data_IF_781233471945
#
_entry.id   IF_781233471945
#
_cell.length_a   1.000
_cell.length_b   1.000
_cell.length_c   1.000
_cell.angle_alpha   90.00
_cell.angle_beta   90.00
_cell.angle_gamma   90.00
#
_symmetry.space_group_name_H-M   'P 1'
#
loop_
_entity.id
_entity.type
_entity.pdbx_description
1 polymer ?
#
# COMPACT_ATOMS: atom_id res chain seq x y z
N UNK A 1 0.95 -4.43 -39.00
CA UNK A 1 0.75 -4.74 -37.54
C UNK A 1 -0.69 -4.65 -37.04
N UNK A 2 -1.11 -6.01 -37.03
CA UNK A 2 -2.16 -5.89 -35.90
C UNK A 2 -2.47 -5.02 -35.21
N UNK A 3 -3.52 -4.91 -34.58
CA UNK A 3 -4.52 -3.98 -33.59
C UNK A 3 -3.60 -4.60 -32.17
N UNK A 4 -3.35 -6.20 -31.81
CA UNK A 4 -3.03 -7.04 -30.83
C UNK A 4 -1.60 -6.26 -30.72
N UNK A 5 -1.01 -6.77 -32.29
CA UNK A 5 0.65 -6.31 -32.02
C UNK A 5 1.50 -5.13 -32.05
N UNK A 6 0.41 -3.59 -31.75
CA UNK A 6 0.68 -2.55 -31.71
C UNK A 6 0.28 -2.16 -30.17
N UNK A 7 -0.44 -3.15 -29.69
CA UNK A 7 -0.60 -2.89 -28.41
C UNK A 7 0.36 -3.41 -27.47
N UNK A 8 0.83 -4.72 -27.41
CA UNK A 8 1.59 -5.43 -26.98
C UNK A 8 3.10 -4.65 -27.07
N UNK A 9 3.55 -4.08 -28.20
CA UNK A 9 4.39 -3.03 -28.44
C UNK A 9 4.22 -1.73 -27.51
N UNK A 10 3.34 -1.22 -27.49
CA UNK A 10 2.85 -0.24 -26.21
C UNK A 10 3.33 -0.82 -25.04
N UNK A 11 2.66 -1.75 -24.77
CA UNK A 11 2.98 -2.41 -23.25
C UNK A 11 4.26 -2.70 -22.58
N UNK A 12 5.14 -3.30 -23.95
CA UNK A 12 6.55 -3.50 -23.85
C UNK A 12 7.72 -2.27 -23.30
N UNK A 13 7.50 -0.96 -24.02
CA UNK A 13 7.74 -0.07 -23.97
C UNK A 13 7.36 0.64 -22.44
N UNK A 14 5.84 1.04 -22.17
CA UNK A 14 5.55 1.01 -20.88
C UNK A 14 6.30 0.52 -19.63
N UNK A 15 6.38 -0.70 -19.79
CA UNK A 15 7.06 -1.52 -18.59
C UNK A 15 8.36 -1.45 -18.81
N UNK A 16 9.43 -1.27 -20.03
CA UNK A 16 10.38 -1.13 -19.89
C UNK A 16 10.67 0.77 -19.07
N UNK A 17 10.03 1.62 -19.24
CA UNK A 17 10.28 2.66 -18.89
C UNK A 17 9.46 3.10 -17.41
N UNK A 18 9.05 2.15 -17.11
CA UNK A 18 8.00 2.05 -15.49
C UNK A 18 8.49 1.81 -14.76
N UNK A 19 9.69 0.72 -15.08
CA UNK A 19 10.34 -0.03 -14.11
C UNK A 19 10.89 0.81 -13.17
N UNK A 20 10.71 0.42 -11.84
CA UNK A 20 11.01 0.80 -10.52
C UNK A 20 11.53 -0.01 -9.40
N UNK A 21 12.56 0.32 -9.15
CA UNK A 21 13.17 -0.96 -7.67
C UNK A 21 12.01 -0.88 -6.26
N UNK A 22 11.41 -2.08 -5.98
CA UNK A 22 10.31 -2.28 -5.17
C UNK A 22 10.76 -2.89 -4.20
N UNK A 23 10.17 -2.92 -2.82
CA UNK A 23 10.52 -4.08 -1.56
C UNK A 23 9.05 -4.85 -2.34
N UNK A 24 8.92 -6.12 -2.28
CA UNK A 24 7.74 -7.29 -2.05
C UNK A 24 8.00 -7.40 -0.69
N UNK A 25 6.74 -7.67 -0.11
CA UNK A 25 6.66 -8.28 1.39
C UNK A 25 6.14 -9.82 1.31
N UNK A 26 6.42 -10.65 2.40
CA UNK A 26 6.00 -11.98 1.77
C UNK A 26 5.49 -12.44 3.46
N UNK A 27 3.97 -12.76 3.96
CA UNK A 27 4.03 -13.15 5.23
C UNK A 27 4.49 -14.49 5.49
N UNK A 28 4.78 -14.52 6.54
CA UNK A 28 5.31 -15.39 7.59
C UNK A 28 4.75 -16.08 8.90
N UNK A 29 4.35 -17.02 8.89
CA UNK A 29 3.71 -17.56 10.09
C UNK A 29 4.57 -16.99 11.33
N UNK A 30 5.58 -16.36 11.22
CA UNK A 30 6.68 -16.55 12.47
C UNK A 30 6.14 -15.36 13.53
N UNK A 31 6.44 -15.56 14.87
CA UNK A 31 6.14 -14.41 15.79
C UNK A 31 6.79 -12.73 14.93
N UNK A 32 6.28 -12.03 15.17
CA UNK A 32 6.73 -10.55 14.74
C UNK A 32 6.74 -9.50 16.39
N UNK A 33 8.22 -9.53 16.89
CA UNK A 33 8.12 -8.16 17.39
C UNK A 33 7.75 -6.87 17.26
N UNK A 34 7.47 -6.11 17.92
CA UNK A 34 6.51 -4.56 17.93
C UNK A 34 7.69 -4.05 16.96
N UNK A 35 8.73 -4.34 16.62
CA UNK A 35 9.65 -3.34 15.75
C UNK A 35 9.92 -4.07 13.79
N UNK A 36 9.07 -4.86 13.89
CA UNK A 36 9.15 -5.81 12.67
C UNK A 36 8.11 -5.22 11.42
N UNK A 37 8.53 -5.31 10.60
CA UNK A 37 7.61 -5.23 9.45
C UNK A 37 6.35 -6.03 9.90
N UNK A 38 5.33 -5.64 9.81
CA UNK A 38 4.14 -6.90 9.72
C UNK A 38 2.61 -6.27 9.42
N UNK A 39 1.80 -7.27 9.32
CA UNK A 39 0.59 -7.28 8.88
C UNK A 39 -0.39 -7.67 10.20
N UNK A 40 -0.90 -6.58 10.95
CA UNK A 40 -1.65 -6.54 11.72
C UNK A 40 -0.87 -7.55 13.25
N UNK A 41 -1.58 -7.87 14.25
CA UNK A 41 -0.80 -7.82 15.91
C UNK A 41 -0.14 -6.59 16.16
N UNK A 42 0.39 -6.52 17.62
CA UNK A 42 0.54 -5.65 18.21
C UNK A 42 1.72 -4.17 17.39
N UNK A 43 1.74 -3.54 17.30
CA UNK A 43 2.17 -2.10 16.68
C UNK A 43 3.44 -1.77 17.51
N UNK A 44 4.32 -1.28 17.21
CA UNK A 44 4.82 -0.11 18.43
C UNK A 44 4.17 1.00 18.44
N UNK A 45 4.29 1.06 19.64
CA UNK A 45 3.57 2.06 20.17
C UNK A 45 4.78 2.92 21.18
N UNK A 46 4.88 4.08 21.29
CA UNK A 46 5.95 4.31 22.16
C UNK A 46 4.72 5.59 23.27
N UNK A 47 5.64 5.43 24.11
CA UNK A 47 4.58 5.91 25.69
C UNK A 47 4.39 7.50 25.39
N UNK A 48 3.33 7.59 25.55
CA UNK A 48 2.83 9.33 25.51
C UNK A 48 2.30 9.61 24.35
N UNK A 49 2.13 8.63 23.18
CA UNK A 49 1.83 8.96 22.12
C UNK A 49 0.63 8.57 22.16
N UNK A 50 -0.58 9.82 21.55
CA UNK A 50 -1.70 9.28 21.66
C UNK A 50 -2.26 8.54 20.10
N UNK A 51 -2.98 7.90 20.81
CA UNK A 51 -3.39 6.70 19.70
C UNK A 51 -4.27 6.73 18.47
N UNK A 52 -4.27 6.60 17.37
CA UNK A 52 -5.19 7.39 16.35
C UNK A 52 -6.80 7.09 16.38
N UNK A 53 -7.06 7.98 16.34
CA UNK A 53 -8.89 7.97 16.12
C UNK A 53 -9.20 8.43 15.11
N UNK A 54 -11.07 7.72 14.54
CA UNK A 54 -11.58 8.65 13.66
C UNK A 54 -11.82 10.59 14.15
N UNK A 55 -11.79 11.40 13.36
CA UNK A 55 -11.82 12.61 13.73
C UNK A 55 -13.29 12.79 14.10
N UNK A 56 -14.50 11.90 13.53
CA UNK A 56 -15.34 12.24 13.34
C UNK A 56 -15.95 11.72 14.65
N UNK A 57 -15.61 10.72 15.34
CA UNK A 57 -16.65 9.89 16.65
C UNK A 57 -15.71 9.84 17.55
N UNK A 58 -14.52 10.03 17.20
CA UNK A 58 -13.20 10.44 18.37
C UNK A 58 -13.06 8.32 18.55
N UNK A 59 -13.57 7.38 18.10
CA UNK A 59 -13.18 6.13 18.43
C UNK A 59 -11.81 5.68 17.34
N UNK A 60 -11.33 4.82 18.45
CA UNK A 60 -9.78 4.74 18.30
C UNK A 60 -9.72 3.68 16.92
N UNK A 61 -8.67 3.81 15.93
CA UNK A 61 -8.69 3.14 15.07
C UNK A 61 -7.30 1.87 14.83
N UNK A 62 -8.52 1.11 14.07
CA UNK A 62 -8.00 -0.51 13.58
C UNK A 62 -6.24 -0.27 13.18
N UNK A 63 -5.10 -0.67 13.68
CA UNK A 63 -4.01 -1.34 13.50
C UNK A 63 -4.20 -2.29 12.36
N UNK A 64 -3.32 -1.43 10.93
CA UNK A 64 -3.51 -2.63 9.84
C UNK A 64 -2.22 -2.86 9.65
N UNK A 65 -0.73 -2.41 9.28
CA UNK A 65 0.20 -2.42 8.95
C UNK A 65 1.37 -1.85 9.30
N UNK A 66 2.50 -2.69 9.69
CA UNK A 66 4.08 -1.38 10.03
C UNK A 66 5.05 -1.83 8.90
N UNK A 67 5.64 -1.04 8.46
CA UNK A 67 6.48 -0.97 7.62
C UNK A 67 8.03 -0.62 8.38
N UNK A 68 9.02 -1.60 8.53
CA UNK A 68 10.37 -0.58 9.36
C UNK A 68 11.23 -0.96 8.59
N UNK A 69 11.74 0.66 8.42
CA UNK A 69 13.15 0.51 7.30
C UNK A 69 14.35 0.45 7.69
N UNK A 70 14.48 0.21 8.95
CA UNK A 70 15.71 -0.31 9.36
C UNK A 70 15.64 -1.91 9.05
N UNK A 71 14.59 -2.89 8.26
CA UNK A 71 14.75 -4.20 7.68
C UNK A 71 15.48 -4.62 6.53
N UNK A 72 15.14 -3.41 5.08
CA UNK A 72 15.42 -3.78 4.44
C UNK A 72 16.63 -2.68 3.84
N UNK A 73 17.41 -2.73 2.65
CA UNK A 73 18.00 -1.82 2.07
C UNK A 73 17.74 -0.53 1.39
N UNK A 74 17.76 0.48 1.47
CA UNK A 74 16.74 1.64 1.23
C UNK A 74 16.74 2.15 -0.62
N UNK A 75 15.53 2.05 -0.26
CA UNK A 75 14.86 2.56 -1.77
C UNK A 75 14.90 4.21 -1.83
N UNK A 76 15.04 4.62 -3.39
CA UNK A 76 15.42 5.76 -3.45
C UNK A 76 14.15 6.59 -3.28
N UNK A 77 14.25 8.12 -2.45
CA UNK A 77 13.16 8.63 -2.28
C UNK A 77 12.49 8.06 -1.14
N UNK A 78 12.71 6.71 -0.07
CA UNK A 78 12.28 6.48 1.03
C UNK A 78 13.10 6.85 2.34
N UNK A 79 12.40 6.82 3.52
CA UNK A 79 13.44 6.83 4.14
C UNK A 79 14.22 6.16 4.75
N UNK A 80 15.54 6.04 5.24
CA UNK A 80 16.42 4.55 5.60
C UNK A 80 16.21 4.15 7.17
N UNK A 81 15.43 4.51 7.92
CA UNK A 81 15.24 4.51 9.29
C UNK A 81 13.97 4.83 9.78
N UNK A 82 13.08 3.98 10.77
CA UNK A 82 11.83 4.53 11.44
C UNK A 82 10.73 3.53 10.79
N UNK A 83 9.99 3.87 10.83
CA UNK A 83 8.52 3.00 11.41
C UNK A 83 7.63 3.55 10.97
N UNK A 84 6.69 3.25 9.78
CA UNK A 84 5.31 3.77 9.17
C UNK A 84 4.33 2.74 9.75
N UNK A 85 3.17 3.21 9.88
CA UNK A 85 2.10 2.54 10.52
C UNK A 85 0.64 2.98 9.75
N UNK A 86 -0.14 2.12 9.40
CA UNK A 86 -1.12 2.23 8.88
C UNK A 86 -2.32 1.67 9.71
N UNK A 87 -3.75 2.87 9.76
CA UNK A 87 -4.65 2.92 10.81
C UNK A 87 -6.02 2.83 10.05
N UNK A 88 -7.20 2.43 9.96
CA UNK A 88 -8.29 2.42 9.77
C UNK A 88 -9.24 2.27 10.48
N UNK A 89 -10.81 3.07 10.34
CA UNK A 89 -11.60 2.64 10.97
C UNK A 89 -12.08 1.28 10.04
N UNK A 90 -12.56 0.66 11.26
CA UNK A 90 -13.64 -0.93 10.57
C UNK A 90 -14.94 -0.42 11.37
N UNK A 91 -16.16 -0.29 10.53
CA UNK A 91 -17.43 -0.50 10.66
C UNK A 91 -18.14 -1.56 10.02
N UNK A 92 -19.71 -1.15 10.50
CA UNK A 92 -20.88 -1.96 9.43
C UNK A 92 -21.06 -1.55 8.47
N UNK A 93 -20.09 -0.26 7.84
CA UNK A 93 -20.02 -0.26 5.93
C UNK A 93 -19.47 -0.74 5.26
N UNK A 94 -18.53 -1.54 6.09
CA UNK A 94 -17.07 -2.09 4.99
C UNK A 94 -16.39 -1.17 4.27
N UNK A 95 -16.73 -0.21 4.10
CA UNK A 95 -15.93 0.81 3.36
C UNK A 95 -13.98 1.28 3.57
N UNK A 96 -14.05 0.90 5.08
CA UNK A 96 -12.79 0.47 5.70
C UNK A 96 -11.70 2.39 5.64
N UNK A 97 -12.93 3.31 5.81
CA UNK A 97 -12.49 4.80 6.21
C UNK A 97 -12.26 5.15 5.12
N UNK A 98 -12.26 4.65 3.53
CA UNK A 98 -11.84 5.39 2.49
C UNK A 98 -13.24 6.82 2.07
N UNK A 99 -12.79 7.68 1.77
CA UNK A 99 -13.11 8.84 1.35
C UNK A 99 -13.10 8.88 -0.12
N UNK A 100 -14.65 8.88 -0.95
CA UNK A 100 -14.28 8.68 -2.23
C UNK A 100 -14.11 10.09 -2.88
N UNK A 101 -13.81 11.32 -2.30
CA UNK A 101 -14.23 12.35 -2.88
C UNK A 101 -12.89 12.73 -2.30
N UNK A 102 -11.73 12.77 -1.52
CA UNK A 102 -10.86 12.91 -1.33
C UNK A 102 -9.89 12.17 -0.37
N UNK A 103 -9.33 11.48 -0.77
CA UNK A 103 -8.56 9.09 -0.91
C UNK A 103 -7.26 9.73 -0.09
N UNK A 104 -6.99 11.14 0.10
CA UNK A 104 -5.83 11.61 0.74
C UNK A 104 -6.30 12.16 2.26
N UNK A 105 -7.98 12.43 2.44
CA UNK A 105 -8.13 12.82 3.99
C UNK A 105 -8.37 11.74 5.27
N UNK A 106 -7.40 12.03 6.12
CA UNK A 106 -7.47 11.10 7.25
C UNK A 106 -8.17 11.17 8.31
N UNK A 107 -9.32 11.30 7.68
CA UNK A 107 -10.59 11.46 8.64
C UNK A 107 -10.76 9.91 9.37
N UNK A 108 -10.96 9.05 8.27
CA UNK A 108 -10.96 7.69 9.11
C UNK A 108 -10.03 6.33 8.88
N UNK A 109 -9.44 7.05 8.20
CA UNK A 109 -7.83 6.35 8.51
C UNK A 109 -6.82 6.96 8.79
N UNK A 110 -5.51 6.76 9.27
CA UNK A 110 -4.21 7.18 9.66
C UNK A 110 -3.03 6.47 8.98
N UNK A 111 -2.16 7.59 8.56
CA UNK A 111 -0.80 7.17 8.54
C UNK A 111 0.15 7.85 9.46
N UNK A 112 0.98 7.20 9.94
CA UNK A 112 1.93 7.90 11.08
C UNK A 112 3.28 6.93 11.07
N UNK A 113 4.43 8.41 11.03
CA UNK A 113 5.81 7.76 10.51
C UNK A 113 6.40 8.19 11.85
N UNK A 114 7.02 7.54 12.58
CA UNK A 114 7.63 6.90 13.97
C UNK A 114 9.53 7.38 13.08
N UNK A 115 10.25 8.08 13.44
CA UNK A 115 11.26 8.94 12.56
C UNK A 115 12.67 7.96 13.31
N UNK A 116 11.68 8.19 15.07
CA UNK A 116 13.43 7.34 15.71
C UNK A 116 12.53 6.64 17.04
N UNK A 117 13.01 5.24 17.13
CA UNK A 117 12.23 3.93 17.53
C UNK A 117 13.07 3.94 18.85
N UNK A 118 12.41 3.97 20.34
CA UNK A 118 12.46 4.08 21.37
C UNK A 118 12.93 2.26 21.32
N UNK A 119 14.02 1.84 21.87
CA UNK A 119 14.56 0.36 21.98
C UNK A 119 13.89 0.21 23.70
N UNK A 120 14.17 0.34 24.11
CA UNK A 120 13.57 0.18 25.89
C UNK A 120 12.03 0.00 25.88
N UNK A 121 11.57 -0.85 26.32
CA UNK A 121 10.12 -1.73 25.87
C UNK A 121 9.51 -1.35 26.98
N UNK A 122 10.34 -0.42 28.30
CA UNK A 122 9.19 0.01 29.63
C UNK A 122 8.46 1.33 29.66
N UNK A 123 9.28 2.06 27.74
CA UNK A 123 8.40 2.90 27.41
C UNK A 123 7.72 2.62 26.36
N UNK A 124 7.59 1.84 25.62
CA UNK A 124 6.12 1.45 25.09
C UNK A 124 5.41 1.26 26.02
N UNK A 125 4.14 1.65 25.14
CA UNK A 125 2.56 1.14 25.79
C UNK A 125 1.82 0.37 24.81
N UNK A 126 0.86 -0.40 25.29
CA UNK A 126 -0.32 -0.96 24.22
C UNK A 126 -1.05 -0.32 23.67
N UNK A 127 -1.73 -0.62 22.27
CA UNK A 127 -2.84 -0.35 21.89
C UNK A 127 -4.21 -0.11 22.64
N UNK A 128 -4.88 0.30 22.39
CA UNK A 128 -6.17 -0.31 23.15
C UNK A 128 -6.84 -1.17 22.13
N UNK A 129 -7.34 -1.77 23.18
CA UNK A 129 -8.34 -2.89 22.43
C UNK A 129 -9.84 -2.44 21.72
N UNK A 130 -9.44 -2.87 20.60
CA UNK A 130 -11.07 -2.48 19.82
C UNK A 130 -11.77 -3.46 19.52
N UNK A 131 -13.13 -3.68 19.94
CA UNK A 131 -13.94 -4.80 19.57
C UNK A 131 -14.14 -4.71 18.11
N UNK A 132 -13.92 -5.54 17.61
CA UNK A 132 -13.96 -5.97 15.97
C UNK A 132 -15.00 -6.85 15.34
N UNK A 133 -15.38 -7.13 14.90
CA UNK A 133 -16.60 -7.99 14.40
C UNK A 133 -15.25 -9.22 13.47
N UNK A 134 -14.81 -10.40 13.73
CA UNK A 134 -14.44 -10.79 13.21
C UNK A 134 -14.19 -10.94 11.17
N UNK A 135 -16.09 -11.65 10.83
CA UNK A 135 -16.41 -11.54 9.47
C UNK A 135 -16.15 -9.97 8.65
N UNK A 136 -16.02 -8.93 9.61
CA UNK A 136 -15.85 -7.52 8.74
C UNK A 136 -14.38 -7.14 8.63
N UNK A 137 -13.56 -7.89 9.67
CA UNK A 137 -11.65 -7.57 10.38
C UNK A 137 -11.22 -7.98 8.75
N UNK A 138 -10.44 -7.10 8.15
CA UNK A 138 -9.34 -7.29 6.56
C UNK A 138 -8.42 -8.43 6.95
N UNK A 139 -7.89 -8.46 8.20
CA UNK A 139 -6.93 -8.98 8.90
C UNK A 139 -7.19 -10.23 9.65
N UNK A 140 -7.36 -11.30 8.37
CA UNK A 140 -8.27 -12.55 9.31
C UNK A 140 -6.58 -13.38 9.87
N UNK A 141 -5.74 -13.08 9.60
CA UNK A 141 -4.50 -13.25 10.40
C UNK A 141 -3.17 -12.82 10.36
N UNK A 142 -2.57 -12.08 11.23
CA UNK A 142 -1.76 -11.42 11.26
C UNK A 142 -0.08 -12.55 10.86
N UNK A 143 0.65 -11.66 9.95
CA UNK A 143 1.47 -12.37 9.86
C UNK A 143 3.05 -10.88 10.12
N UNK A 144 4.46 -11.60 10.59
CA UNK A 144 5.30 -11.42 10.02
C UNK A 144 5.29 -10.99 8.12
N UNK A 145 6.28 -9.55 7.97
CA UNK A 145 6.25 -9.61 6.67
C UNK A 145 7.72 -9.35 6.32
N UNK A 146 8.13 -10.54 5.81
CA UNK A 146 9.51 -10.39 4.84
C UNK A 146 9.79 -9.71 3.66
N UNK A 147 11.16 -8.79 3.99
CA UNK A 147 10.90 -7.84 2.65
C UNK A 147 11.33 -8.78 2.12
N UNK A 148 11.80 -8.12 0.10
CA UNK A 148 12.26 -9.30 -0.57
C UNK A 148 12.46 -7.83 -1.55
N UNK A 149 13.76 -7.66 -2.37
CA UNK A 149 14.32 -6.58 -2.91
C UNK A 149 13.83 -7.24 -4.55
N UNK A 150 13.17 -6.31 -5.63
CA UNK A 150 12.73 -6.47 -6.81
C UNK A 150 12.50 -5.18 -7.70
N UNK A 151 12.04 -5.44 -8.99
CA UNK A 151 11.73 -4.69 -9.78
C UNK A 151 10.31 -4.88 -10.25
N UNK A 152 9.71 -4.00 -10.82
CA UNK A 152 7.81 -3.73 -10.81
C UNK A 152 8.05 -2.69 -11.91
N UNK A 153 7.24 -2.84 -13.22
CA UNK A 153 6.45 -1.64 -14.02
C UNK A 153 5.54 -1.20 -13.25
N UNK A 154 4.98 -0.20 -13.64
CA UNK A 154 3.65 0.14 -13.26
C UNK A 154 2.38 -0.48 -13.36
N UNK A 155 1.77 -0.74 -12.20
CA UNK A 155 0.65 -1.18 -12.01
C UNK A 155 -0.81 -0.57 -12.67
N UNK A 156 -1.93 -1.46 -13.20
CA UNK A 156 -3.05 -0.83 -13.18
C UNK A 156 -3.67 -0.07 -11.84
N UNK A 157 -2.99 -0.26 -10.68
CA UNK A 157 -3.15 0.03 -9.66
C UNK A 157 -3.11 1.70 -9.14
N UNK A 158 -2.03 1.90 -9.81
CA UNK A 158 -1.17 3.21 -9.61
C UNK A 158 -1.90 3.77 -10.23
N UNK A 159 -1.64 5.13 -9.07
CA UNK A 159 -2.17 6.84 -9.72
C UNK A 159 -2.47 7.44 -10.53
N UNK A 160 -0.96 6.51 -11.15
CA UNK A 160 -0.36 7.06 -12.32
C UNK A 160 -0.55 6.72 -13.99
N UNK A 161 -1.19 5.56 -13.51
CA UNK A 161 -1.65 4.33 -14.46
C UNK A 161 -2.42 5.29 -15.90
N UNK A 162 -3.64 5.85 -15.59
CA UNK A 162 -4.48 6.42 -16.69
C UNK A 162 -3.38 7.17 -17.46
N UNK A 163 -2.61 8.49 -16.90
CA UNK A 163 -1.61 9.16 -17.68
C UNK A 163 -0.49 8.88 -18.02
N UNK A 164 0.27 7.35 -17.78
CA UNK A 164 0.58 6.50 -18.59
C UNK A 164 0.19 6.01 -19.95
N UNK A 165 -1.06 5.62 -19.66
CA UNK A 165 -1.68 5.13 -21.21
C UNK A 165 -2.14 6.61 -21.86
N UNK A 166 -2.65 7.82 -21.24
CA UNK A 166 -3.26 8.98 -22.41
C UNK A 166 -1.79 8.81 -23.25
N UNK A 167 -0.79 9.50 -22.26
CA UNK A 167 0.53 10.00 -22.48
C UNK A 167 0.79 8.91 -24.00
N UNK A 168 1.04 7.65 -23.51
CA UNK A 168 1.36 6.21 -24.81
C UNK A 168 0.12 5.98 -26.39
N UNK A 169 -1.23 6.54 -25.98
CA UNK A 169 -1.86 6.96 -26.84
C UNK A 169 -2.07 8.02 -27.28
N UNK A 170 -1.66 9.13 -27.27
CA UNK A 170 -1.03 10.06 -27.83
C UNK A 170 -0.10 10.07 -28.58
N UNK A 171 1.21 9.38 -28.07
CA UNK A 171 2.61 9.08 -28.62
C UNK A 171 2.45 8.29 -29.77
N UNK A 172 1.25 7.47 -30.02
CA UNK A 172 1.33 6.01 -31.01
C UNK A 172 0.08 6.78 -31.66
N UNK A 173 -0.72 8.08 -31.66
CA UNK A 173 -1.68 8.77 -32.70
C UNK A 173 -3.10 7.86 -32.36
N UNK A 174 -2.91 7.42 -30.90
CA UNK A 174 -4.36 6.44 -30.95
C UNK A 174 -6.03 7.66 -30.76
N UNK A 175 -6.57 8.32 -31.86
CA UNK A 175 -7.62 9.24 -31.65
C UNK A 175 -8.56 8.71 -32.04
N UNK A 176 -9.32 7.88 -31.86
CA UNK A 176 -10.15 7.02 -32.09
C UNK A 176 -10.75 6.32 -30.72
N UNK A 177 -11.83 6.86 -29.50
CA UNK A 177 -11.90 6.57 -28.58
C UNK A 177 -12.42 5.15 -28.28
N UNK A 178 -12.68 4.29 -29.18
CA UNK A 178 -12.71 3.21 -28.82
C UNK A 178 -11.50 2.31 -29.16
N UNK A 179 -10.82 2.52 -29.84
CA UNK A 179 -9.09 2.30 -29.81
C UNK A 179 -8.71 2.58 -28.50
N UNK A 180 -8.77 3.76 -28.35
CA UNK A 180 -7.97 4.14 -26.89
C UNK A 180 -8.74 3.48 -25.64
N UNK A 181 -10.15 2.99 -25.39
CA UNK A 181 -10.66 2.16 -24.22
C UNK A 181 -10.11 0.93 -24.31
N UNK A 182 -9.93 0.32 -26.03
CA UNK A 182 -9.36 -0.92 -26.20
C UNK A 182 -7.85 -1.40 -25.73
N UNK A 183 -6.92 -0.37 -25.99
CA UNK A 183 -5.73 0.49 -25.29
C UNK A 183 -5.90 -0.02 -23.79
N UNK A 184 -6.81 0.87 -23.12
CA UNK A 184 -6.58 1.03 -21.66
C UNK A 184 -6.98 -0.75 -21.25
N UNK A 185 -8.05 -1.14 -21.40
CA UNK A 185 -8.24 -2.47 -21.42
C UNK A 185 -7.22 -3.25 -21.62
N UNK A 186 -6.41 -3.71 -22.67
CA UNK A 186 -5.31 -4.44 -22.94
C UNK A 186 -4.56 -4.28 -22.33
N UNK A 187 -4.23 -3.26 -21.58
CA UNK A 187 -2.95 -2.83 -20.30
C UNK A 187 -3.43 -3.14 -19.57
N UNK A 188 -4.91 -2.68 -18.89
CA UNK A 188 -4.89 -3.20 -17.68
C UNK A 188 -4.57 -4.78 -17.38
N UNK A 189 -4.88 -5.43 -18.34
CA UNK A 189 -5.10 -7.16 -18.42
C UNK A 189 -3.39 -7.36 -18.67
N UNK A 190 -2.66 -6.80 -19.22
CA UNK A 190 -1.01 -7.08 -19.04
C UNK A 190 -0.61 -6.51 -18.52
N UNK A 191 -1.07 -6.01 -17.63
CA UNK A 191 -0.03 -5.31 -16.17
C UNK A 191 -0.58 -5.80 -15.24
N UNK A 192 -2.20 -6.54 -15.04
CA UNK A 192 -2.30 -7.35 -13.59
C UNK A 192 -1.48 -8.13 -13.06
N UNK A 193 -0.92 -8.02 -12.11
CA UNK A 193 0.11 -9.04 -11.40
C UNK A 193 -0.64 -9.38 -10.44
N UNK A 194 -0.17 -10.48 -9.47
CA UNK A 194 -0.69 -11.06 -8.04
C UNK A 194 -0.73 -10.24 -7.14
N UNK A 195 -1.50 -10.28 -6.44
CA UNK A 195 -1.95 -9.49 -5.14
C UNK A 195 -1.08 -9.37 -4.32
N UNK A 196 0.00 -8.99 -4.35
CA UNK A 196 1.34 -8.59 -3.32
C UNK A 196 1.30 -7.69 -2.50
N UNK A 197 1.68 -7.37 -1.21
CA UNK A 197 2.21 -5.98 -0.78
C UNK A 197 3.70 -5.50 -1.39
N UNK A 198 3.43 -4.21 -1.51
CA UNK A 198 5.03 -4.14 -2.12
C UNK A 198 5.22 -2.07 -1.90
N UNK A 199 6.05 -1.98 -2.19
CA UNK A 199 6.58 -0.53 -1.61
C UNK A 199 7.50 0.08 -2.86
#
# INVERSE_FOLDING_TARGET
>A
MTSNEKFEKIAKEIMSSTIKKIVRFQCSDKPASRYNCKLGGTPYLPKGFEYPKDLTTGSPLSFIMQINFEEFEALENYPTKGILQFYILIDDSEEYGINCEDITKQEKFRVVYFETIEKDESKLQEAPTIECDEEINPIKTPCLLIPEHGEMGISPSCYQFNQIVDKYAMKYEIDEAEEEDNLSDYLFDFFLVEEDIHI
#
